data_IF_052525303423
#
_entry.id   IF_052525303423
#
_cell.length_a   1.000
_cell.length_b   1.000
_cell.length_c   1.000
_cell.angle_alpha   90.00
_cell.angle_beta   90.00
_cell.angle_gamma   90.00
#
_symmetry.space_group_name_H-M   'P 1'
#
loop_
_entity.id
_entity.type
_entity.pdbx_description
1 polymer ?
#
# COMPACT_ATOMS: atom_id res chain seq x y z
N UNK A 1 12.12 -20.41 8.70
CA UNK A 1 13.29 -19.59 8.80
C UNK A 1 12.42 -18.10 7.54
N UNK A 2 13.10 -17.67 8.17
CA UNK A 2 12.18 -16.04 7.29
C UNK A 2 13.72 -15.95 5.25
N UNK A 3 12.28 -15.76 4.61
CA UNK A 3 13.32 -15.47 3.34
C UNK A 3 12.88 -14.56 2.54
N UNK A 4 11.67 -13.51 2.80
CA UNK A 4 10.93 -12.36 2.26
C UNK A 4 10.72 -11.39 3.44
N UNK A 5 10.40 -10.40 3.00
CA UNK A 5 9.58 -9.43 3.29
C UNK A 5 7.86 -8.83 2.27
N UNK A 6 6.98 -8.18 2.55
CA UNK A 6 5.93 -8.03 2.32
C UNK A 6 5.88 -5.84 2.13
N UNK A 7 6.40 -5.67 1.67
CA UNK A 7 5.92 -4.06 2.07
C UNK A 7 5.09 -3.29 1.85
N UNK A 8 4.29 -2.79 2.73
CA UNK A 8 3.27 -1.63 2.09
C UNK A 8 4.03 -0.52 1.45
N UNK A 9 3.68 0.88 0.95
CA UNK A 9 4.16 1.73 -0.23
C UNK A 9 3.93 3.28 0.48
N UNK A 10 2.73 3.36 0.63
CA UNK A 10 1.88 4.80 0.79
C UNK A 10 2.50 4.82 2.26
N UNK A 11 2.93 5.40 2.70
CA UNK A 11 3.01 6.10 4.36
C UNK A 11 3.87 5.15 5.00
N UNK A 12 4.39 4.23 3.92
CA UNK A 12 5.29 3.46 4.48
C UNK A 12 6.88 3.42 3.93
N UNK A 13 7.26 3.49 2.79
CA UNK A 13 8.11 4.04 1.84
C UNK A 13 8.13 5.20 1.69
N UNK A 14 7.30 5.70 1.34
CA UNK A 14 7.17 7.40 0.78
C UNK A 14 6.14 7.98 1.41
N UNK A 15 6.36 9.13 1.39
CA UNK A 15 4.70 9.87 2.02
C UNK A 15 4.48 11.44 1.11
N UNK A 16 3.36 12.15 1.53
CA UNK A 16 2.77 13.13 1.24
C UNK A 16 3.01 14.23 1.90
N UNK A 17 3.74 15.46 1.12
CA UNK A 17 4.14 16.26 2.32
C UNK A 17 2.51 17.33 2.17
N UNK A 18 2.05 17.63 3.51
CA UNK A 18 0.77 18.28 2.97
C UNK A 18 -0.48 17.68 2.38
N UNK A 19 -0.86 16.90 1.91
CA UNK A 19 -1.61 16.00 2.21
C UNK A 19 -3.18 15.73 2.77
N UNK A 20 -3.88 16.26 2.23
CA UNK A 20 -5.59 16.64 2.88
C UNK A 20 -6.10 15.75 1.99
N UNK A 21 -7.29 14.73 2.34
CA UNK A 21 -7.72 13.74 1.98
C UNK A 21 -9.12 14.07 0.90
N UNK A 22 -9.40 15.49 2.71
CA UNK A 22 -10.68 16.27 1.95
C UNK A 22 -10.28 17.13 0.51
N UNK A 23 -9.65 18.21 0.68
CA UNK A 23 -8.93 18.72 -0.20
C UNK A 23 -8.61 17.80 -1.61
N UNK A 24 -8.37 16.93 -1.41
CA UNK A 24 -7.92 16.30 -2.80
C UNK A 24 -9.36 15.39 -3.50
N UNK A 25 -9.93 15.46 -2.45
CA UNK A 25 -11.28 14.92 -3.04
C UNK A 25 -12.03 16.17 -3.56
N UNK A 26 -11.94 17.39 -2.63
CA UNK A 26 -12.99 18.67 -3.51
C UNK A 26 -12.45 18.87 -4.75
N UNK A 27 -11.27 19.35 -4.84
CA UNK A 27 -10.28 19.75 -6.05
C UNK A 27 -10.03 18.87 -7.46
N UNK A 28 -9.97 17.42 -7.07
CA UNK A 28 -9.74 16.66 -8.05
C UNK A 28 -10.26 15.65 -8.45
N UNK A 29 -10.77 15.18 -7.44
CA UNK A 29 -11.89 13.65 -7.33
C UNK A 29 -13.41 14.20 -7.77
N UNK A 30 -13.43 15.15 -6.90
CA UNK A 30 -15.00 15.50 -7.62
C UNK A 30 -15.26 16.33 -8.87
N UNK A 31 -14.94 17.14 -9.17
CA UNK A 31 -14.92 17.68 -10.64
C UNK A 31 -14.76 16.37 -11.82
N UNK A 32 -13.89 15.70 -11.45
CA UNK A 32 -14.21 14.85 -12.66
C UNK A 32 -14.99 13.47 -12.39
N UNK A 33 -15.58 13.19 -11.35
CA UNK A 33 -16.76 12.30 -10.84
C UNK A 33 -18.04 13.25 -11.56
N UNK A 34 -18.46 14.53 -11.36
CA UNK A 34 -19.72 14.91 -12.26
C UNK A 34 -18.92 15.29 -13.77
N UNK A 35 -17.60 14.88 -14.17
CA UNK A 35 -17.87 15.14 -15.87
C UNK A 35 -18.57 13.60 -16.10
N UNK A 36 -18.28 12.86 -15.38
CA UNK A 36 -19.15 11.42 -15.17
C UNK A 36 -20.98 11.27 -14.85
N UNK A 37 -21.20 12.65 -14.69
CA UNK A 37 -22.50 12.84 -14.31
C UNK A 37 -22.62 12.07 -12.70
N UNK A 38 -21.74 11.77 -11.58
CA UNK A 38 -21.96 10.93 -10.77
C UNK A 38 -21.25 12.68 -9.80
N UNK A 39 -22.63 12.95 -8.33
CA UNK A 39 -22.38 13.97 -7.36
C UNK A 39 -22.55 13.16 -6.34
N UNK A 40 -21.36 13.06 -5.75
CA UNK A 40 -21.43 12.95 -4.45
C UNK A 40 -20.64 14.39 -3.66
N UNK A 41 -21.54 14.65 -2.18
CA UNK A 41 -20.53 14.82 -0.83
C UNK A 41 -19.16 13.93 -0.57
N UNK A 42 -18.50 14.79 0.10
CA UNK A 42 -17.35 14.07 0.26
C UNK A 42 -17.57 13.18 1.49
N UNK A 43 -18.41 13.20 2.28
CA UNK A 43 -18.84 11.95 3.08
C UNK A 43 -19.45 10.76 2.70
N UNK A 44 -19.87 11.22 1.72
CA UNK A 44 -20.84 10.18 1.04
C UNK A 44 -19.59 9.40 -0.06
N UNK A 45 -18.46 9.95 -0.42
CA UNK A 45 -17.79 9.36 -1.53
C UNK A 45 -16.53 8.53 -0.19
N UNK A 46 -16.34 9.16 0.56
CA UNK A 46 -15.35 8.57 1.89
C UNK A 46 -16.25 7.21 1.96
N UNK A 47 -17.65 7.10 2.74
CA UNK A 47 -18.73 5.97 2.75
C UNK A 47 -18.56 4.86 1.91
N UNK A 48 -18.22 5.48 0.27
CA UNK A 48 -18.34 4.38 -0.90
C UNK A 48 -17.25 3.68 -0.82
N UNK A 49 -16.01 4.61 -0.32
CA UNK A 49 -14.49 3.74 -0.95
C UNK A 49 -14.15 3.20 0.21
N UNK A 50 -14.99 3.44 1.53
CA UNK A 50 -14.57 2.97 2.47
C UNK A 50 -15.28 1.10 2.59
N UNK A 51 -16.03 0.91 1.57
CA UNK A 51 -17.41 -0.03 1.82
C UNK A 51 -18.28 -0.06 2.71
N UNK A 52 -18.63 1.41 3.21
CA UNK A 52 -20.15 1.40 4.19
C UNK A 52 -21.26 1.62 3.47
N UNK A 53 -20.79 1.85 2.30
CA UNK A 53 -21.98 2.07 1.28
C UNK A 53 -21.82 0.75 0.37
N UNK A 54 -23.53 0.12 -0.23
CA UNK A 54 -23.45 -0.90 -0.98
C UNK A 54 -22.72 -0.57 -2.32
N UNK A 55 -22.56 -1.42 -3.16
CA UNK A 55 -21.34 -0.90 -4.53
C UNK A 55 -23.11 -0.44 -5.60
N UNK A 56 -24.37 -0.81 -5.44
CA UNK A 56 -25.41 -0.40 -6.38
C UNK A 56 -25.63 0.99 -5.83
N UNK A 57 -24.87 1.93 -5.01
CA UNK A 57 -25.08 3.27 -4.77
C UNK A 57 -24.61 3.98 -5.84
N UNK A 58 -23.00 3.24 -6.49
CA UNK A 58 -22.54 4.52 -7.25
C UNK A 58 -23.30 3.86 -8.99
N UNK A 59 -23.91 2.25 -8.60
CA UNK A 59 -24.68 2.34 -10.12
C UNK A 59 -25.41 2.82 -10.16
N UNK A 60 -26.75 3.65 -9.44
CA UNK A 60 -27.76 4.50 -9.99
C UNK A 60 -27.27 5.88 -10.52
N UNK A 61 -25.81 6.02 -10.81
CA UNK A 61 -25.21 7.33 -11.32
C UNK A 61 -25.16 6.68 -12.87
N UNK A 62 -25.59 5.40 -13.13
CA UNK A 62 -25.16 5.11 -14.63
C UNK A 62 -24.02 4.83 -15.20
N UNK A 63 -22.71 4.42 -14.09
CA UNK A 63 -21.55 3.96 -14.27
C UNK A 63 -21.36 2.76 -13.51
N UNK A 64 -20.73 1.42 -13.43
CA UNK A 64 -20.67 0.27 -12.34
C UNK A 64 -18.88 0.92 -11.75
N UNK A 65 -19.39 -0.07 -11.10
CA UNK A 65 -17.90 0.07 -9.52
C UNK A 65 -16.17 0.08 -9.86
N UNK A 66 -15.83 -0.65 -11.54
CA UNK A 66 -14.94 -0.53 -11.66
C UNK A 66 -14.72 0.52 -12.80
N UNK A 67 -15.62 1.16 -13.48
CA UNK A 67 -15.45 2.74 -14.01
C UNK A 67 -15.49 3.48 -13.12
N UNK A 68 -16.11 3.50 -11.78
CA UNK A 68 -15.63 4.98 -10.92
C UNK A 68 -14.12 4.78 -10.38
N UNK A 69 -13.98 3.57 -9.60
CA UNK A 69 -12.29 3.26 -9.13
C UNK A 69 -11.34 3.66 -10.26
N UNK A 70 -11.81 3.73 -11.70
CA UNK A 70 -10.59 3.81 -12.56
C UNK A 70 -11.00 5.70 -12.77
N UNK A 71 -11.92 6.19 -12.43
CA UNK A 71 -12.31 7.70 -12.45
C UNK A 71 -11.37 8.14 -11.46
N UNK A 72 -11.79 7.56 -10.57
CA UNK A 72 -10.62 7.80 -9.33
C UNK A 72 -9.30 7.70 -9.19
N UNK A 73 -8.86 6.68 -9.46
CA UNK A 73 -7.24 6.33 -10.36
C UNK A 73 -6.43 6.93 -10.87
N UNK A 74 -7.16 7.36 -12.33
CA UNK A 74 -6.93 8.55 -12.98
C UNK A 74 -6.64 9.59 -12.75
N UNK A 75 -7.58 9.95 -11.42
CA UNK A 75 -7.36 11.26 -11.03
C UNK A 75 -6.20 11.52 -9.65
N UNK A 76 -6.08 10.05 -8.95
CA UNK A 76 -5.05 9.94 -8.50
C UNK A 76 -3.13 10.05 -8.76
N UNK A 77 -3.48 9.43 -10.06
CA UNK A 77 -2.29 9.29 -10.74
C UNK A 77 -2.01 10.47 -11.58
N UNK A 78 -2.77 11.50 -12.10
CA UNK A 78 -2.36 13.53 -12.07
C UNK A 78 -1.93 13.72 -10.70
N UNK A 79 -2.76 13.55 -9.99
CA UNK A 79 -2.48 14.32 -8.35
C UNK A 79 -0.89 13.98 -8.12
N UNK A 80 -0.93 13.13 -8.17
CA UNK A 80 1.06 12.42 -7.45
C UNK A 80 1.82 12.92 -8.55
N UNK A 81 1.79 13.30 -9.92
CA UNK A 81 2.64 13.63 -10.73
C UNK A 81 2.55 15.24 -10.33
N UNK A 82 1.19 15.64 -10.64
CA UNK A 82 1.64 17.14 -9.58
C UNK A 82 2.27 17.32 -8.22
N UNK A 83 2.27 16.37 -7.65
CA UNK A 83 3.02 16.53 -6.37
C UNK A 83 4.33 16.21 -6.79
N UNK A 84 4.71 15.35 -7.58
CA UNK A 84 6.00 15.05 -7.56
C UNK A 84 6.94 15.91 -8.17
N UNK A 85 6.40 16.96 -9.21
CA UNK A 85 6.66 18.23 -9.71
C UNK A 85 7.12 19.59 -9.06
N UNK A 86 6.51 19.12 -7.58
CA UNK A 86 6.84 19.66 -6.50
C UNK A 86 7.26 19.44 -5.40
N UNK A 87 8.07 18.13 -5.87
CA UNK A 87 8.80 17.41 -4.63
C UNK A 87 7.90 17.43 -3.48
N UNK A 88 6.97 17.57 -3.81
CA UNK A 88 5.54 16.86 -2.20
C UNK A 88 5.54 15.31 -1.94
N UNK A 89 6.33 14.66 -3.03
CA UNK A 89 6.44 13.13 -2.49
C UNK A 89 7.89 12.68 -2.21
N UNK A 90 8.08 12.40 -1.60
CA UNK A 90 9.58 12.30 -0.36
C UNK A 90 9.48 10.67 0.14
N UNK A 91 10.54 10.16 -0.06
CA UNK A 91 10.72 8.77 0.75
C UNK A 91 11.13 9.59 1.83
N UNK A 92 11.19 8.22 3.05
CA UNK A 92 11.60 8.42 4.47
C UNK A 92 12.95 8.34 4.16
N UNK A 93 13.53 8.80 4.97
CA UNK A 93 14.72 9.22 5.28
C UNK A 93 15.88 7.80 5.68
N UNK A 94 14.79 6.66 6.10
CA UNK A 94 15.42 5.21 6.50
C UNK A 94 15.30 4.36 5.20
N UNK A 95 15.32 4.98 4.26
CA UNK A 95 15.00 4.54 2.89
C UNK A 95 15.92 3.28 2.83
N UNK A 96 17.00 3.19 2.65
CA UNK A 96 18.12 2.85 1.93
C UNK A 96 18.16 1.51 2.53
N UNK A 97 17.86 1.23 4.29
CA UNK A 97 17.89 0.60 4.81
C UNK A 97 17.25 -0.91 3.41
N UNK A 98 16.59 -0.36 2.63
CA UNK A 98 15.94 -1.53 1.44
C UNK A 98 17.35 -2.71 0.74
N UNK A 99 18.26 -1.20 0.66
CA UNK A 99 19.46 -2.36 0.10
C UNK A 99 20.30 -3.24 1.34
N UNK A 100 20.15 -3.35 2.26
CA UNK A 100 20.50 -4.01 3.42
C UNK A 100 20.07 -4.95 3.19
N UNK A 101 18.28 -4.83 3.26
CA UNK A 101 17.71 -6.27 3.53
C UNK A 101 17.65 -7.09 2.55
N UNK A 102 17.88 -6.55 0.83
CA UNK A 102 18.22 -6.90 -0.23
C UNK A 102 19.77 -7.67 0.17
N UNK A 103 20.36 -6.80 0.19
CA UNK A 103 21.84 -7.55 0.49
C UNK A 103 21.84 -9.35 1.53
N UNK A 104 20.98 -9.42 2.35
CA UNK A 104 20.46 -10.24 3.34
C UNK A 104 20.14 -11.43 2.22
N UNK A 105 20.10 -11.68 0.99
CA UNK A 105 19.39 -12.24 0.50
C UNK A 105 17.81 -12.15 0.45
N UNK A 106 17.06 -11.47 1.05
CA UNK A 106 15.84 -11.48 1.45
C UNK A 106 14.95 -11.69 -0.13
N UNK A 107 13.82 -12.20 -0.23
CA UNK A 107 12.63 -11.73 -1.61
C UNK A 107 11.89 -10.82 -0.75
N UNK A 108 11.70 -9.59 -1.65
CA UNK A 108 10.69 -8.86 -1.55
C UNK A 108 9.53 -8.23 -2.40
N UNK A 109 8.66 -8.02 -1.99
CA UNK A 109 7.32 -7.68 -2.77
C UNK A 109 6.61 -6.49 -2.47
N UNK A 110 6.54 -5.63 -3.20
CA UNK A 110 5.56 -4.48 -2.57
C UNK A 110 3.76 -4.24 -2.79
N UNK A 111 3.04 -3.89 -1.80
CA UNK A 111 1.86 -4.62 -1.89
C UNK A 111 0.71 -2.74 -1.71
N UNK A 112 0.25 -2.09 -2.68
CA UNK A 112 -0.62 -1.03 -2.29
C UNK A 112 -2.06 -1.30 -2.84
N UNK A 113 -3.28 -0.38 -2.04
CA UNK A 113 -4.40 -0.21 -1.94
C UNK A 113 -4.42 0.82 -3.56
N UNK A 114 -3.33 1.70 -3.74
CA UNK A 114 -3.31 2.17 -5.27
C UNK A 114 -3.41 1.69 -6.19
N UNK A 115 -3.50 1.98 -7.39
CA UNK A 115 -3.36 1.17 -8.52
C UNK A 115 -2.03 0.89 -8.82
N UNK A 116 -2.05 0.13 -9.79
CA UNK A 116 -0.61 -0.67 -10.28
C UNK A 116 -0.14 0.72 -11.45
N UNK A 117 -0.42 1.34 -11.50
CA UNK A 117 0.08 2.55 -12.13
C UNK A 117 0.82 3.82 -11.26
N UNK A 118 0.09 3.90 -10.47
CA UNK A 118 0.19 4.48 -9.28
C UNK A 118 1.47 4.23 -8.07
N UNK A 119 1.32 2.63 -8.41
CA UNK A 119 2.51 2.03 -7.02
C UNK A 119 3.68 2.10 -7.77
N UNK A 120 3.60 1.95 -9.31
CA UNK A 120 4.96 1.81 -9.87
C UNK A 120 5.25 3.45 -10.20
N UNK A 121 4.62 3.71 -10.50
CA UNK A 121 5.55 5.56 -10.74
C UNK A 121 5.82 5.63 -9.25
N UNK A 122 5.39 5.76 -8.18
CA UNK A 122 5.78 6.12 -6.87
C UNK A 122 7.29 5.46 -6.95
N UNK A 123 7.34 4.07 -6.94
CA UNK A 123 8.70 3.85 -6.87
C UNK A 123 9.80 3.59 -7.97
N UNK A 124 9.39 3.78 -8.86
CA UNK A 124 10.53 4.41 -10.14
C UNK A 124 10.81 5.85 -9.81
N UNK A 125 9.93 6.62 -9.09
CA UNK A 125 10.48 8.16 -9.18
C UNK A 125 11.47 8.48 -8.11
N UNK A 126 11.82 7.76 -7.03
CA UNK A 126 12.45 6.95 -6.44
C UNK A 126 13.96 5.99 -6.61
N UNK A 127 13.80 5.48 -7.49
CA UNK A 127 14.40 4.13 -7.86
C UNK A 127 14.46 2.98 -6.70
N UNK A 128 13.07 2.93 -6.61
CA UNK A 128 12.99 2.26 -5.45
C UNK A 128 12.44 0.56 -6.38
N UNK A 129 12.13 0.48 -6.99
CA UNK A 129 11.66 -0.81 -8.48
C UNK A 129 12.43 -1.70 -7.90
N UNK A 130 13.69 -1.37 -8.03
CA UNK A 130 15.08 -2.24 -8.63
C UNK A 130 14.86 -3.06 -7.10
N UNK A 131 14.38 -3.02 -6.04
CA UNK A 131 14.31 -4.09 -4.64
C UNK A 131 13.56 -4.82 -4.69
N UNK A 132 12.39 -4.33 -5.07
CA UNK A 132 11.37 -5.57 -5.59
C UNK A 132 11.07 -6.30 -6.60
N UNK A 133 11.37 -7.66 -5.98
CA UNK A 133 11.11 -9.22 -6.77
C UNK A 133 9.34 -9.52 -7.26
N UNK A 134 8.37 -8.60 -6.89
CA UNK A 134 7.07 -8.73 -6.93
C UNK A 134 6.67 -7.03 -6.73
N UNK A 135 5.32 -6.49 -7.80
CA UNK A 135 4.96 -5.49 -7.10
C UNK A 135 3.55 -5.77 -7.69
N UNK A 136 2.57 -5.32 -6.81
CA UNK A 136 1.16 -5.41 -7.07
C UNK A 136 0.43 -4.18 -6.38
N UNK A 137 -0.44 -3.59 -6.92
CA UNK A 137 -1.51 -2.49 -7.04
C UNK A 137 -3.08 -2.79 -6.92
N UNK A 138 -3.89 -2.37 -6.59
CA UNK A 138 -5.58 -2.65 -7.14
C UNK A 138 -5.21 -3.18 -8.36
N UNK A 139 -6.16 -4.47 -8.13
CA UNK A 139 -6.69 -5.19 -8.92
C UNK A 139 -7.94 -5.10 -9.42
N UNK A 140 -8.23 -4.46 -10.76
CA UNK A 140 -9.57 -4.18 -11.01
C UNK A 140 -10.41 -5.66 -11.68
N UNK A 141 -9.78 -6.46 -12.10
CA UNK A 141 -10.54 -7.63 -12.02
C UNK A 141 -11.22 -8.57 -10.49
N UNK A 142 -10.04 -7.99 -9.62
CA UNK A 142 -11.19 -7.93 -8.16
C UNK A 142 -10.76 -7.13 -7.32
N UNK A 143 -11.97 -5.61 -7.14
CA UNK A 143 -11.58 -4.54 -6.27
C UNK A 143 -11.59 -5.00 -4.59
N UNK A 144 -12.47 -6.11 -4.27
CA UNK A 144 -12.75 -6.86 -2.89
C UNK A 144 -11.20 -6.87 -2.74
N UNK A 145 -9.86 -7.20 -3.64
CA UNK A 145 -9.08 -7.84 -3.10
C UNK A 145 -7.86 -6.85 -2.63
N UNK A 146 -8.37 -5.39 -2.23
CA UNK A 146 -6.91 -4.51 -1.57
C UNK A 146 -7.41 -4.54 -0.42
N UNK A 147 -6.31 -4.31 0.36
CA UNK A 147 -5.70 -4.63 1.83
C UNK A 147 -7.21 -3.72 2.49
N UNK A 148 -7.34 -4.31 3.35
CA UNK A 148 -7.30 -5.29 4.66
C UNK A 148 -7.49 -6.57 3.74
N UNK A 149 -8.16 -7.50 3.00
CA UNK A 149 -8.34 -8.56 2.07
C UNK A 149 -6.89 -9.30 2.26
N UNK A 150 -6.79 -10.57 1.96
CA UNK A 150 -5.08 -11.05 2.43
C UNK A 150 -5.07 -11.20 1.18
N UNK A 151 -5.60 -10.77 -0.37
CA UNK A 151 -5.42 -10.73 -1.42
C UNK A 151 -3.82 -11.11 -2.37
N UNK A 152 -3.90 -9.67 -2.08
CA UNK A 152 -2.86 -9.02 -2.77
C UNK A 152 -1.68 -9.60 -1.97
N UNK A 153 -1.30 -10.10 -0.91
CA UNK A 153 -0.66 -10.25 0.30
C UNK A 153 -0.17 -11.91 -0.31
N UNK A 154 -1.37 -12.84 -0.64
CA UNK A 154 -1.12 -13.75 -1.25
C UNK A 154 -0.26 -13.57 -2.52
N UNK A 155 -0.82 -13.37 -3.04
CA UNK A 155 -0.34 -12.96 -4.79
C UNK A 155 0.85 -12.58 -4.24
N UNK A 156 1.38 -11.52 -3.49
CA UNK A 156 2.76 -11.49 -3.27
C UNK A 156 3.52 -13.09 -2.70
N UNK A 157 3.39 -13.40 -1.97
CA UNK A 157 3.72 -14.89 -1.27
C UNK A 157 3.85 -15.96 -2.69
N UNK A 158 2.86 -15.96 -3.74
CA UNK A 158 2.48 -16.90 -4.59
C UNK A 158 4.33 -17.04 -5.62
N UNK A 159 4.12 -15.59 -5.69
CA UNK A 159 4.89 -14.61 -6.60
C UNK A 159 6.35 -15.11 -6.46
N UNK A 160 6.66 -14.88 -5.34
CA UNK A 160 8.04 -15.11 -4.59
C UNK A 160 8.13 -16.82 -4.04
N UNK A 161 7.38 -17.43 -4.36
CA UNK A 161 7.34 -19.00 -3.79
C UNK A 161 7.77 -19.11 -2.64
N UNK A 162 7.00 -18.47 -1.82
CA UNK A 162 7.10 -18.10 -0.54
C UNK A 162 5.92 -18.96 0.72
N UNK A 163 5.75 -19.45 1.66
CA UNK A 163 4.85 -20.08 2.81
C UNK A 163 4.45 -18.62 3.51
N UNK A 164 3.63 -18.68 4.31
CA UNK A 164 3.35 -16.92 5.02
C UNK A 164 4.27 -17.24 6.27
N UNK A 165 4.41 -18.46 7.08
CA UNK A 165 5.65 -18.43 7.92
C UNK A 165 7.06 -17.63 7.39
N UNK A 166 7.20 -18.16 6.55
CA UNK A 166 8.38 -17.85 6.00
C UNK A 166 8.83 -16.08 5.10
N UNK A 167 7.77 -15.34 5.51
CA UNK A 167 7.86 -14.00 4.82
C UNK A 167 7.19 -13.09 6.34
N UNK A 168 7.32 -11.52 6.54
CA UNK A 168 7.01 -10.70 7.45
C UNK A 168 6.08 -9.54 6.52
N UNK A 169 4.98 -9.33 6.78
CA UNK A 169 4.56 -7.63 6.14
C UNK A 169 4.55 -6.49 6.96
N UNK A 170 4.82 -5.43 6.53
CA UNK A 170 5.56 -4.55 6.95
C UNK A 170 4.84 -3.49 6.39
N UNK A 171 4.14 -2.69 7.28
CA UNK A 171 3.25 -1.75 6.80
C UNK A 171 2.72 -0.52 7.79
N UNK A 172 2.07 0.59 8.12
CA UNK A 172 1.79 1.51 8.70
C UNK A 172 0.27 1.56 9.32
N UNK A 173 -0.24 1.12 9.06
CA UNK A 173 -1.75 0.99 8.98
C UNK A 173 -2.50 -0.18 9.45
N UNK A 174 -3.94 0.05 9.79
CA UNK A 174 -4.73 -1.15 10.05
C UNK A 174 -5.19 -2.53 8.98
N UNK A 175 -4.78 -1.52 7.92
CA UNK A 175 -5.04 -2.56 6.57
C UNK A 175 -4.35 -3.38 6.53
N UNK A 176 -3.07 -3.19 6.66
CA UNK A 176 -1.82 -3.81 6.28
C UNK A 176 -1.82 -5.17 7.51
N UNK A 177 -1.96 -4.73 8.61
CA UNK A 177 -2.07 -5.53 9.96
C UNK A 177 -2.79 -6.56 9.42
N UNK A 178 -4.40 -6.23 9.27
CA UNK A 178 -5.02 -6.91 9.11
C UNK A 178 -5.23 -7.84 8.14
N UNK A 179 -4.65 -7.03 6.46
CA UNK A 179 -4.28 -8.24 5.60
C UNK A 179 -3.11 -8.92 5.73
N UNK A 180 -1.75 -9.18 6.50
CA UNK A 180 -0.85 -10.24 6.83
C UNK A 180 -1.49 -10.87 8.10
N UNK A 181 -2.42 -10.84 8.90
CA UNK A 181 -3.12 -11.42 9.89
C UNK A 181 -4.00 -12.57 9.04
N UNK A 182 -4.84 -12.24 8.30
CA UNK A 182 -5.69 -12.97 7.68
C UNK A 182 -4.91 -13.66 6.62
N UNK A 183 -3.68 -13.42 5.91
CA UNK A 183 -2.57 -14.19 4.87
C UNK A 183 -1.60 -15.18 5.63
N UNK A 184 -2.27 -15.25 7.32
CA UNK A 184 -1.18 -16.09 7.93
C UNK A 184 0.66 -15.44 8.04
N UNK A 185 0.34 -14.75 8.25
CA UNK A 185 1.66 -13.98 7.86
C UNK A 185 1.96 -13.02 9.03
N UNK A 186 3.22 -12.75 9.66
CA UNK A 186 3.68 -12.38 10.56
C UNK A 186 3.42 -11.01 10.34
N UNK A 187 3.09 -9.71 11.20
CA UNK A 187 3.82 -8.29 10.83
C UNK A 187 4.09 -7.51 11.27
N UNK A 188 4.99 -6.99 11.11
CA UNK A 188 5.46 -5.88 11.53
C UNK A 188 4.97 -4.49 11.17
N UNK A 189 4.66 -3.61 12.17
CA UNK A 189 4.00 -2.18 12.12
C UNK A 189 5.16 -1.42 12.19
N UNK A 190 5.73 -0.42 11.27
CA UNK A 190 6.97 0.53 11.29
C UNK A 190 5.70 1.55 11.79
N UNK A 191 6.01 2.38 12.72
CA UNK A 191 5.08 3.31 13.68
C UNK A 191 4.93 4.81 13.28
N UNK A 192 5.14 4.48 12.01
CA UNK A 192 5.39 6.09 11.69
C UNK A 192 3.98 7.21 11.80
N UNK A 193 3.42 6.59 11.97
CA UNK A 193 1.63 7.60 12.36
C UNK A 193 1.11 7.12 13.96
N UNK A 194 2.12 5.90 14.68
CA UNK A 194 1.51 5.50 15.93
C UNK A 194 1.58 4.15 15.76
N UNK A 195 1.29 3.90 16.91
CA UNK A 195 1.34 1.82 17.03
C UNK A 195 -0.01 1.34 16.21
N UNK A 196 0.00 1.01 15.76
CA UNK A 196 -1.21 -0.35 15.10
C UNK A 196 -1.70 -1.17 16.20
N UNK A 197 -2.62 -1.67 16.74
CA UNK A 197 -2.36 -2.86 18.19
C UNK A 197 -2.68 -3.93 17.05
N UNK A 198 -2.63 -5.07 16.99
CA UNK A 198 -2.48 -6.54 16.60
C UNK A 198 -1.23 -6.98 15.87
N UNK A 199 -0.32 -6.12 15.59
CA UNK A 199 0.95 -6.69 14.79
C UNK A 199 1.68 -7.69 15.69
N UNK A 200 2.32 -8.07 14.83
CA UNK A 200 3.41 -9.53 16.13
C UNK A 200 4.72 -8.37 16.21
N UNK A 201 5.41 -6.86 15.44
CA UNK A 201 6.77 -6.87 16.25
C UNK A 201 6.35 -5.24 15.65
N UNK A 202 6.61 -4.70 16.43
CA UNK A 202 6.80 -2.61 16.03
C UNK A 202 8.32 -2.47 16.41
N UNK A 203 8.33 -1.51 14.67
CA UNK A 203 9.93 -0.68 14.69
C UNK A 203 9.14 0.44 14.66
N UNK A 204 9.72 1.89 14.79
CA UNK A 204 10.13 3.88 15.27
C UNK A 204 10.45 3.69 12.97
N UNK A 205 11.39 2.77 12.11
CA UNK A 205 12.17 2.87 11.39
C UNK A 205 12.39 1.62 10.76
N UNK A 206 12.89 1.84 9.06
CA UNK A 206 13.30 0.17 8.70
C UNK A 206 14.38 0.16 9.24
N UNK A 207 15.35 0.74 9.75
CA UNK A 207 17.11 0.64 10.39
C UNK A 207 16.59 -0.72 11.41
N UNK A 208 15.33 -0.29 12.00
CA UNK A 208 15.05 -1.15 13.26
C UNK A 208 14.46 -2.23 13.09
N UNK A 209 13.65 -2.48 11.29
CA UNK A 209 13.54 -3.60 10.61
C UNK A 209 14.59 -4.55 10.19
N UNK A 210 15.45 -3.87 9.79
CA UNK A 210 16.89 -4.54 9.61
C UNK A 210 17.45 -4.98 10.62
N UNK A 211 17.31 -4.53 11.70
CA UNK A 211 18.23 -5.20 13.39
C UNK A 211 16.92 -6.19 13.84
N UNK A 212 16.01 -6.33 13.30
CA UNK A 212 15.25 -7.20 14.00
C UNK A 212 15.11 -8.46 12.89
N UNK A 213 15.50 -8.13 11.61
CA UNK A 213 15.31 -9.15 10.52
C UNK A 213 16.89 -10.08 10.83
N UNK A 214 17.74 -9.39 11.46
CA UNK A 214 18.97 -9.80 11.69
C UNK A 214 18.98 -10.75 12.69
N UNK A 215 18.05 -10.37 13.62
CA UNK A 215 17.68 -11.09 14.92
C UNK A 215 17.24 -12.47 14.56
N UNK A 216 16.00 -12.10 13.60
CA UNK A 216 15.79 -13.71 13.34
C UNK A 216 16.26 -14.33 12.48
N UNK A 217 16.93 -14.20 11.39
CA UNK A 217 17.97 -14.61 10.74
C UNK A 217 18.91 -15.55 11.48
N UNK A 218 19.32 -14.75 12.83
CA UNK A 218 20.60 -14.98 13.94
C UNK A 218 20.27 -15.99 14.50
N UNK A 219 19.22 -16.43 15.17
CA UNK A 219 18.51 -16.41 16.13
C UNK A 219 18.47 -18.36 15.71
N UNK A 220 18.68 -18.23 14.47
CA UNK A 220 18.46 -19.76 13.58
C UNK A 220 19.60 -20.34 13.39
N UNK A 221 20.63 -20.01 13.80
CA UNK A 221 21.77 -21.04 13.39
C UNK A 221 21.38 -22.04 15.14
N UNK A 222 22.21 -22.93 13.74
CA UNK A 222 21.46 -24.50 15.31
C UNK A 222 22.97 -24.33 16.30
#
# INVERSE_FOLDING_TARGET
>A
MLKGLIFDVDETLVYYEGYDHREWYEKWVMPALREHGVELDYETYRKTVTGELPRSYIERFGINHVEFWKIVDKVNMRYRRWLAERGKIRPFSDIDALSELKAMKLKLAAVSNASQECTEFVLNLFDLRKYFDAIYGKDYSYLDGVKPNPYLVNKALKTLGLEPKEALMVGDSRHDVLAGKRAGVEVVNVTRFGRIDGADYYVENLWELVELVKKMLGDQSP
#
